data_IF_961538392848
#
_entry.id   IF_961538392848
#
_cell.length_a   1.000
_cell.length_b   1.000
_cell.length_c   1.000
_cell.angle_alpha   90.00
_cell.angle_beta   90.00
_cell.angle_gamma   90.00
#
_symmetry.space_group_name_H-M   'P 1'
#
loop_
_entity.id
_entity.type
_entity.pdbx_description
1 polymer ?
#
# COMPACT_ATOMS: atom_id res chain seq x y z
N UNK A 1 -39.55 -11.78 -17.84
CA UNK A 1 -38.31 -11.43 -16.71
C UNK A 1 -38.56 -9.90 -16.76
N UNK A 2 -38.56 -9.07 -15.85
CA UNK A 2 -38.72 -7.67 -15.92
C UNK A 2 -37.57 -6.87 -15.89
N UNK A 3 -37.52 -5.99 -16.58
CA UNK A 3 -36.42 -5.15 -16.60
C UNK A 3 -34.83 -5.11 -15.49
N UNK A 4 -35.46 -5.38 -14.56
CA UNK A 4 -34.60 -5.17 -13.47
C UNK A 4 -33.52 -6.83 -13.06
N UNK A 5 -34.53 -7.89 -13.46
CA UNK A 5 -34.03 -9.14 -13.74
C UNK A 5 -32.65 -9.59 -14.60
N UNK A 6 -32.72 -9.08 -16.07
CA UNK A 6 -32.11 -8.61 -17.01
C UNK A 6 -30.87 -7.67 -16.73
N UNK A 7 -31.31 -6.87 -16.34
CA UNK A 7 -30.02 -5.63 -16.51
C UNK A 7 -29.36 -6.28 -14.99
N UNK A 8 -29.61 -6.63 -13.77
CA UNK A 8 -28.83 -6.97 -12.56
C UNK A 8 -28.42 -8.70 -12.62
N UNK A 9 -28.74 -9.12 -13.83
CA UNK A 9 -27.75 -10.47 -13.91
C UNK A 9 -26.79 -10.12 -14.92
N UNK A 10 -26.81 -9.28 -15.87
CA UNK A 10 -25.22 -8.84 -16.72
C UNK A 10 -24.72 -7.43 -15.69
N UNK A 11 -25.12 -6.88 -14.86
CA UNK A 11 -24.36 -5.95 -14.16
C UNK A 11 -23.26 -7.00 -13.13
N UNK A 12 -24.46 -8.11 -12.23
CA UNK A 12 -23.63 -8.54 -11.04
C UNK A 12 -22.35 -9.81 -12.00
N UNK A 13 -22.59 -10.18 -13.36
CA UNK A 13 -21.56 -10.87 -13.87
C UNK A 13 -20.15 -10.35 -14.37
N UNK A 14 -20.78 -9.40 -14.88
CA UNK A 14 -19.39 -7.99 -15.42
C UNK A 14 -18.62 -7.20 -14.40
N UNK A 15 -19.49 -7.12 -13.13
CA UNK A 15 -18.75 -6.22 -12.46
C UNK A 15 -17.98 -6.97 -11.06
N UNK A 16 -18.69 -8.34 -10.62
CA UNK A 16 -17.71 -9.98 -10.25
C UNK A 16 -16.88 -9.82 -11.15
N UNK A 17 -17.08 -10.39 -13.01
CA UNK A 17 -15.67 -11.09 -13.24
C UNK A 17 -14.43 -10.04 -13.36
N UNK A 18 -14.81 -8.45 -13.49
CA UNK A 18 -13.78 -8.07 -13.06
C UNK A 18 -12.91 -7.71 -11.45
N UNK A 19 -13.76 -7.62 -10.91
CA UNK A 19 -13.44 -8.05 -9.39
C UNK A 19 -12.22 -8.99 -9.35
N UNK A 20 -13.12 -10.41 -9.72
CA UNK A 20 -12.41 -11.42 -9.72
C UNK A 20 -10.66 -11.81 -10.70
N UNK A 21 -10.96 -11.29 -11.87
CA UNK A 21 -9.33 -10.44 -12.32
C UNK A 21 -8.75 -9.42 -11.60
N UNK A 22 -9.20 -8.43 -11.23
CA UNK A 22 -7.98 -8.12 -10.10
C UNK A 22 -7.76 -8.57 -8.67
N UNK A 23 -8.58 -9.28 -8.55
CA UNK A 23 -8.38 -10.78 -7.46
C UNK A 23 -6.97 -11.67 -7.99
N UNK A 24 -6.90 -12.08 -9.11
CA UNK A 24 -6.21 -12.84 -9.62
C UNK A 24 -5.08 -12.13 -9.81
N UNK A 25 -5.33 -10.95 -10.25
CA UNK A 25 -4.10 -9.88 -10.34
C UNK A 25 -2.77 -9.48 -9.07
N UNK A 26 -3.60 -9.80 -7.90
CA UNK A 26 -3.28 -9.63 -6.67
C UNK A 26 -2.81 -10.79 -5.77
N UNK A 27 -3.33 -12.28 -6.29
CA UNK A 27 -3.32 -13.46 -5.63
C UNK A 27 -1.81 -13.80 -6.47
N UNK A 28 -1.79 -13.82 -7.41
CA UNK A 28 -0.80 -14.36 -8.69
C UNK A 28 0.60 -13.82 -7.90
N UNK A 29 1.28 -12.44 -7.71
CA UNK A 29 2.28 -11.71 -7.29
C UNK A 29 2.52 -12.17 -6.11
N UNK A 30 1.63 -12.48 -4.92
CA UNK A 30 1.61 -12.40 -3.69
C UNK A 30 1.84 -13.66 -3.04
N UNK A 31 1.31 -14.81 -3.97
CA UNK A 31 1.54 -16.31 -4.11
C UNK A 31 3.31 -16.56 -5.09
N UNK A 32 3.59 -15.53 -5.71
CA UNK A 32 5.09 -15.82 -5.89
C UNK A 32 6.01 -15.58 -5.30
N UNK A 33 5.77 -14.30 -4.28
CA UNK A 33 6.57 -13.38 -3.27
C UNK A 33 6.91 -14.71 -2.39
N UNK A 34 5.48 -15.20 -1.42
CA UNK A 34 5.61 -16.18 -0.88
C UNK A 34 6.15 -17.53 -1.05
N UNK A 35 6.24 -18.38 -2.33
CA UNK A 35 6.59 -19.24 -2.77
C UNK A 35 8.26 -19.40 -3.15
N UNK A 36 8.78 -18.33 -2.55
CA UNK A 36 10.63 -18.18 -3.28
C UNK A 36 11.14 -17.87 -1.66
N UNK A 37 11.20 -19.12 -1.03
CA UNK A 37 12.29 -20.00 -0.51
C UNK A 37 13.00 -21.19 -1.39
N UNK A 38 12.05 -21.45 -2.75
CA UNK A 38 12.83 -22.86 -3.41
C UNK A 38 12.83 -22.55 -4.81
N UNK A 39 12.07 -22.16 -5.40
CA UNK A 39 11.70 -21.97 -7.22
C UNK A 39 13.00 -20.39 -7.48
N UNK A 40 13.01 -19.60 -7.03
CA UNK A 40 14.33 -18.64 -7.49
C UNK A 40 15.93 -19.10 -7.45
N UNK A 41 16.13 -20.09 -6.34
CA UNK A 41 17.61 -20.33 -6.13
C UNK A 41 18.18 -21.32 -7.18
N UNK A 42 17.80 -21.60 -7.97
CA UNK A 42 17.99 -22.13 -9.21
C UNK A 42 18.29 -21.31 -10.77
N UNK A 43 17.54 -20.40 -10.86
CA UNK A 43 17.30 -19.69 -12.06
C UNK A 43 17.03 -18.40 -12.01
N UNK A 44 16.94 -17.84 -11.11
CA UNK A 44 17.07 -15.58 -10.83
C UNK A 44 18.02 -15.44 -10.26
N UNK A 45 18.71 -16.34 -9.67
CA UNK A 45 20.02 -15.57 -9.03
C UNK A 45 21.63 -15.29 -9.99
N UNK A 46 21.56 -15.76 -10.98
CA UNK A 46 22.81 -14.97 -11.21
C UNK A 46 22.05 -13.75 -12.55
N UNK A 47 20.67 -13.30 -12.38
CA UNK A 47 20.21 -12.16 -13.33
C UNK A 47 20.39 -10.78 -11.96
N UNK A 48 19.48 -11.12 -10.60
CA UNK A 48 19.99 -10.47 -9.44
C UNK A 48 21.37 -10.14 -9.03
N UNK A 49 21.92 -10.68 -9.08
CA UNK A 49 23.59 -10.26 -8.64
C UNK A 49 23.85 -8.88 -9.16
N UNK A 50 22.94 -8.07 -9.73
CA UNK A 50 23.64 -6.62 -10.35
C UNK A 50 22.50 -5.81 -9.90
N UNK A 51 21.53 -6.19 -8.72
CA UNK A 51 20.49 -5.59 -7.98
C UNK A 51 20.89 -6.59 -6.81
N UNK A 52 21.47 -5.86 -6.04
CA UNK A 52 21.83 -6.53 -4.38
C UNK A 52 20.92 -5.33 -3.17
N UNK A 53 20.22 -5.51 -3.11
CA UNK A 53 19.46 -4.44 -2.26
C UNK A 53 19.90 -5.17 -0.52
N UNK A 54 19.97 -4.27 0.36
CA UNK A 54 21.07 -5.17 1.43
C UNK A 54 20.29 -5.65 2.28
N UNK A 55 20.90 -6.50 3.52
CA UNK A 55 20.39 -7.26 4.93
C UNK A 55 19.81 -6.62 5.71
N UNK A 56 18.74 -6.83 5.85
CA UNK A 56 17.69 -7.71 6.72
C UNK A 56 16.94 -8.57 6.02
N UNK A 57 15.72 -9.20 6.26
CA UNK A 57 14.81 -9.96 5.69
C UNK A 57 13.68 -8.68 4.76
N UNK A 58 14.53 -8.20 3.60
CA UNK A 58 13.12 -7.34 2.31
C UNK A 58 12.37 -8.90 2.71
N UNK A 59 12.51 -10.40 2.63
CA UNK A 59 11.70 -11.46 2.89
C UNK A 59 10.84 -10.64 3.79
N UNK A 60 10.69 -10.30 5.29
CA UNK A 60 9.75 -10.33 6.21
C UNK A 60 8.89 -9.23 5.83
N UNK A 61 9.25 -8.14 5.07
CA UNK A 61 8.32 -7.02 4.74
C UNK A 61 7.79 -7.22 3.24
N UNK A 62 8.67 -7.98 2.53
CA UNK A 62 7.63 -8.55 1.46
C UNK A 62 6.62 -9.10 1.93
N UNK A 63 7.29 -10.45 2.82
CA UNK A 63 5.99 -11.59 3.26
C UNK A 63 4.77 -11.10 4.05
N UNK A 64 5.28 -10.26 4.85
CA UNK A 64 4.26 -9.44 5.28
C UNK A 64 3.24 -8.84 4.05
N UNK A 65 4.07 -7.94 3.14
CA UNK A 65 3.26 -7.43 1.94
C UNK A 65 1.88 -8.65 0.94
N UNK A 66 3.16 -9.17 0.63
CA UNK A 66 2.61 -10.73 -0.14
C UNK A 66 1.20 -11.29 0.81
N UNK A 67 1.67 -11.56 1.80
CA UNK A 67 0.46 -12.41 3.25
C UNK A 67 -0.79 -11.31 2.85
N UNK A 68 -0.47 -10.29 3.02
CA UNK A 68 -1.80 -9.31 2.83
C UNK A 68 -2.44 -9.31 1.20
N UNK A 69 -1.66 -9.53 0.43
CA UNK A 69 -2.17 -9.60 -1.24
C UNK A 69 -2.69 -10.83 -1.41
N UNK A 70 -2.30 -11.77 -1.24
CA UNK A 70 -2.61 -13.11 -1.31
C UNK A 70 -4.25 -13.39 -0.08
N UNK A 71 -4.04 -12.41 1.15
CA UNK A 71 -4.99 -12.87 1.62
C UNK A 71 -6.68 -11.42 1.27
N UNK A 72 -6.15 -10.34 1.23
CA UNK A 72 -7.27 -9.43 0.23
C UNK A 72 -7.78 -10.01 -0.78
N UNK A 73 -6.98 -10.60 -1.73
CA UNK A 73 -7.18 -11.22 -3.13
C UNK A 73 -7.89 -12.41 -3.02
N UNK A 74 -7.60 -13.60 -1.97
CA UNK A 74 -8.71 -14.54 -1.56
C UNK A 74 -9.93 -14.29 -0.98
N UNK A 75 -10.37 -13.32 -0.41
CA UNK A 75 -11.55 -12.44 -0.18
C UNK A 75 -12.22 -11.53 -1.18
N UNK A 76 -11.38 -11.33 -1.79
CA UNK A 76 -12.30 -10.22 -3.43
C UNK A 76 -12.95 -11.43 -4.55
N UNK A 77 -11.72 -12.87 -4.62
CA UNK A 77 -12.27 -13.52 -5.25
C UNK A 77 -13.53 -14.58 -4.43
N UNK A 78 -13.31 -14.86 -3.32
CA UNK A 78 -14.76 -15.75 -2.78
C UNK A 78 -15.89 -14.77 -2.79
N UNK A 79 -16.33 -13.11 -2.43
CA UNK A 79 -17.42 -12.97 -2.45
C UNK A 79 -17.85 -12.57 -4.08
N UNK A 80 -16.65 -11.94 -5.09
CA UNK A 80 -16.89 -12.18 -6.65
C UNK A 80 -17.81 -13.36 -7.04
N UNK A 81 -17.08 -14.88 -6.51
CA UNK A 81 -17.30 -15.93 -6.75
C UNK A 81 -19.03 -15.88 -6.35
N UNK A 82 -19.75 -15.83 -5.17
CA UNK A 82 -20.60 -15.75 -4.81
C UNK A 82 -21.69 -14.81 -5.51
N UNK A 83 -20.96 -13.56 -6.33
CA UNK A 83 -22.10 -12.68 -7.16
C UNK A 83 -22.64 -13.55 -8.30
N UNK A 84 -21.53 -13.90 -9.01
CA UNK A 84 -21.21 -14.67 -10.25
C UNK A 84 -22.34 -16.26 -10.32
N UNK A 85 -21.98 -17.07 -9.43
CA UNK A 85 -22.89 -18.20 -9.18
C UNK A 85 -24.00 -17.56 -8.57
N UNK A 86 -24.15 -16.44 -8.12
CA UNK A 86 -25.76 -16.06 -7.30
C UNK A 86 -26.33 -15.58 -9.11
N UNK A 87 -26.16 -15.18 -9.79
CA UNK A 87 -26.29 -14.66 -10.87
C UNK A 87 -26.56 -15.93 -12.45
N UNK A 88 -25.83 -16.53 -12.21
CA UNK A 88 -25.85 -17.40 -13.60
C UNK A 88 -26.59 -18.74 -13.18
N UNK A 89 -26.49 -19.16 -11.77
CA UNK A 89 -27.24 -20.54 -11.35
C UNK A 89 -28.51 -20.39 -10.91
N UNK A 90 -29.37 -18.92 -10.43
CA UNK A 90 -30.17 -18.24 -9.97
C UNK A 90 -30.36 -18.66 -8.72
N UNK A 91 -29.49 -19.09 -7.93
CA UNK A 91 -29.02 -19.36 -6.84
C UNK A 91 -29.51 -18.36 -5.57
N UNK A 92 -30.81 -18.26 -5.15
CA UNK A 92 -31.09 -17.06 -3.96
C UNK A 92 -30.01 -17.09 -2.85
N UNK A 93 -29.34 -18.31 -2.11
CA UNK A 93 -28.61 -18.78 -1.13
C UNK A 93 -27.67 -17.25 -1.39
N UNK A 94 -26.58 -18.09 -2.82
CA UNK A 94 -25.51 -17.21 -2.92
C UNK A 94 -25.84 -15.83 -2.92
N UNK A 95 -26.50 -15.47 -3.71
CA UNK A 95 -26.98 -13.80 -3.81
C UNK A 95 -27.85 -13.26 -2.22
N UNK A 96 -28.13 -13.67 -1.39
CA UNK A 96 -28.14 -13.70 0.01
C UNK A 96 -27.28 -13.22 0.48
N UNK A 97 -26.42 -14.16 0.45
CA UNK A 97 -25.16 -13.92 1.24
C UNK A 97 -23.90 -13.23 0.46
N UNK A 98 -24.52 -13.39 -0.70
CA UNK A 98 -23.09 -12.31 -1.19
C UNK A 98 -23.74 -10.64 -0.78
N UNK A 99 -25.54 -10.32 -0.85
CA UNK A 99 -25.94 -9.03 -0.31
C UNK A 99 -25.10 -8.87 1.06
N UNK A 100 -25.45 -9.42 1.99
CA UNK A 100 -25.29 -9.41 3.31
C UNK A 100 -23.67 -8.94 3.48
N UNK A 101 -22.55 -10.01 2.65
CA UNK A 101 -21.31 -9.51 2.71
C UNK A 101 -21.12 -8.13 2.09
N UNK A 102 -21.42 -7.95 1.06
CA UNK A 102 -21.22 -6.70 0.56
C UNK A 102 -21.63 -5.64 1.53
N UNK A 103 -22.89 -5.41 2.01
CA UNK A 103 -23.74 -4.70 3.10
C UNK A 103 -22.68 -4.24 4.50
N UNK A 104 -22.10 -5.52 4.52
CA UNK A 104 -21.03 -5.31 5.77
C UNK A 104 -19.75 -4.39 5.15
N UNK A 105 -19.64 -4.79 4.06
CA UNK A 105 -18.11 -3.85 3.75
C UNK A 105 -18.83 -2.01 3.66
N UNK A 106 -19.86 -1.78 2.95
CA UNK A 106 -19.89 -0.45 3.06
C UNK A 106 -20.35 -0.35 4.49
N UNK A 107 -20.76 -0.57 5.40
CA UNK A 107 -20.41 -0.28 6.39
C UNK A 107 -19.27 0.14 7.37
N UNK A 108 -18.35 -0.94 7.37
CA UNK A 108 -16.75 -0.96 7.62
C UNK A 108 -16.42 0.35 6.97
N UNK A 109 -16.97 0.68 5.88
CA UNK A 109 -16.16 1.81 5.30
C UNK A 109 -16.50 2.83 5.23
N UNK A 110 -17.78 2.98 5.57
CA UNK A 110 -18.37 4.27 6.82
C UNK A 110 -17.49 4.08 7.85
N UNK A 111 -17.67 3.14 8.76
CA UNK A 111 -16.90 3.58 10.15
C UNK A 111 -15.61 3.75 10.27
N UNK A 112 -14.85 3.06 9.08
CA UNK A 112 -13.21 3.96 8.53
C UNK A 112 -13.31 5.07 8.21
N UNK A 113 -13.92 5.73 7.64
CA UNK A 113 -14.11 7.12 7.30
C UNK A 113 -14.45 7.85 8.38
N UNK A 114 -15.60 7.57 9.47
CA UNK A 114 -15.18 8.65 10.51
C UNK A 114 -14.57 8.77 11.33
N UNK A 115 -13.65 7.04 11.66
CA UNK A 115 -12.53 6.96 12.47
C UNK A 115 -11.21 8.03 12.35
N UNK A 116 -10.79 7.39 10.34
CA UNK A 116 -10.10 8.82 9.94
C UNK A 116 -10.30 10.00 10.14
N UNK A 117 -11.86 10.64 9.81
CA UNK A 117 -12.50 11.94 10.38
C UNK A 117 -11.42 12.26 12.39
N UNK A 118 -12.17 11.51 12.78
CA UNK A 118 -11.94 11.58 14.54
C UNK A 118 -10.31 11.38 14.57
N UNK A 119 -9.72 10.55 14.34
CA UNK A 119 -8.33 10.21 15.28
C UNK A 119 -7.42 10.10 13.80
N UNK A 120 -7.38 10.88 13.07
CA UNK A 120 -6.20 11.65 11.62
C UNK A 120 -5.15 12.72 12.36
N UNK A 121 -5.56 12.79 13.63
CA UNK A 121 -4.23 13.97 13.66
C UNK A 121 -3.06 12.81 14.80
N UNK A 122 -3.99 11.99 15.56
CA UNK A 122 -3.61 11.48 16.43
C UNK A 122 -2.80 10.43 15.77
N UNK A 123 -3.25 9.92 14.80
CA UNK A 123 -2.73 8.98 13.63
C UNK A 123 -1.32 9.68 12.90
N UNK A 124 -1.58 10.70 12.58
CA UNK A 124 -0.66 11.48 12.18
C UNK A 124 0.64 11.42 12.91
N UNK A 125 0.70 12.13 14.85
CA UNK A 125 1.61 11.73 15.42
C UNK A 125 2.29 10.55 15.79
N UNK A 126 1.03 9.57 15.28
CA UNK A 126 1.76 8.00 15.98
C UNK A 126 3.00 7.64 14.89
N UNK A 127 2.27 7.41 13.35
CA UNK A 127 3.26 7.34 12.17
C UNK A 127 4.23 8.08 12.39
N UNK A 128 4.28 9.63 12.60
CA UNK A 128 5.51 10.31 12.81
C UNK A 128 6.98 10.19 13.80
N UNK A 129 6.10 9.43 15.18
CA UNK A 129 6.81 8.89 16.15
C UNK A 129 7.18 7.72 16.36
N UNK A 130 6.53 6.57 15.07
CA UNK A 130 7.28 5.87 14.98
C UNK A 130 8.11 5.50 13.78
N UNK A 131 8.11 6.59 12.75
CA UNK A 131 9.22 6.81 11.70
C UNK A 131 10.65 7.16 12.10
N UNK A 132 9.82 8.37 13.44
CA UNK A 132 11.35 8.87 13.91
C UNK A 132 12.17 7.77 14.66
N UNK A 133 11.64 7.33 15.31
CA UNK A 133 11.94 6.42 16.07
C UNK A 133 12.95 5.04 16.17
N UNK A 134 12.16 4.67 14.66
CA UNK A 134 12.52 3.76 13.51
C UNK A 134 14.05 4.34 12.98
N UNK A 135 14.14 5.29 12.43
CA UNK A 135 15.27 6.32 11.84
C UNK A 135 16.55 6.37 13.32
N UNK A 136 16.01 6.70 14.54
CA UNK A 136 16.88 6.89 15.70
C UNK A 136 17.67 5.75 16.19
N UNK A 137 16.58 4.84 15.77
CA UNK A 137 16.93 3.27 16.83
C UNK A 137 17.64 2.72 15.85
N UNK A 138 17.43 2.88 14.16
CA UNK A 138 18.20 2.07 13.25
C UNK A 138 19.04 2.43 12.34
N UNK A 139 18.74 3.28 11.99
CA UNK A 139 19.65 4.08 11.12
C UNK A 139 21.15 3.97 11.36
N UNK A 140 21.70 3.47 10.37
CA UNK A 140 23.40 2.93 10.81
C UNK A 140 24.33 3.29 10.12
N UNK A 141 23.62 3.31 8.43
CA UNK A 141 24.36 3.62 7.52
C UNK A 141 24.35 4.36 5.66
N UNK A 142 25.25 4.79 5.48
CA UNK A 142 25.12 6.20 4.37
C UNK A 142 25.23 5.46 3.43
N UNK A 143 24.62 3.96 2.99
CA UNK A 143 24.54 3.48 1.76
C UNK A 143 23.34 2.81 1.43
N UNK A 144 23.21 1.82 0.20
CA UNK A 144 22.09 1.22 -0.09
C UNK A 144 22.08 -0.17 -0.09
N UNK A 145 23.15 -0.53 0.70
CA UNK A 145 24.08 -1.87 0.70
C UNK A 145 23.65 -2.82 2.11
N UNK A 146 23.93 -2.05 2.94
CA UNK A 146 24.70 -2.58 4.16
C UNK A 146 23.36 -2.71 5.01
N UNK A 147 22.83 -1.85 5.41
CA UNK A 147 21.35 -1.99 6.22
C UNK A 147 20.01 -1.39 5.72
N UNK A 148 19.25 -2.70 5.60
CA UNK A 148 17.81 -2.01 4.99
C UNK A 148 17.13 -0.77 5.45
N UNK A 149 17.27 -0.59 6.95
CA UNK A 149 15.95 0.59 7.83
C UNK A 149 16.61 1.53 7.22
N UNK A 150 18.15 1.63 6.59
CA UNK A 150 19.35 2.56 6.19
C UNK A 150 19.05 2.70 4.98
N UNK A 151 18.85 1.92 3.94
CA UNK A 151 18.94 1.48 2.95
C UNK A 151 17.13 2.24 2.20
N UNK A 152 16.06 1.68 3.02
CA UNK A 152 14.33 2.55 2.98
C UNK A 152 14.82 3.51 3.33
N UNK A 153 15.43 4.66 3.91
CA UNK A 153 15.53 5.65 4.48
C UNK A 153 16.47 6.52 3.83
N UNK A 154 17.43 6.19 3.11
CA UNK A 154 18.08 6.75 2.13
C UNK A 154 17.10 6.80 0.68
N UNK A 155 16.71 5.55 0.24
CA UNK A 155 16.14 5.71 -1.02
C UNK A 155 14.46 6.78 -0.80
N UNK A 156 13.66 6.48 0.40
CA UNK A 156 12.72 7.41 0.48
C UNK A 156 13.65 9.09 0.75
N UNK A 157 14.80 9.30 1.19
CA UNK A 157 15.09 10.50 0.95
C UNK A 157 15.25 11.06 -0.28
N UNK A 158 16.09 10.31 -1.22
CA UNK A 158 15.58 10.35 -3.20
C UNK A 158 14.80 10.40 -3.47
N UNK A 159 13.63 9.70 -2.97
CA UNK A 159 12.50 9.63 -3.74
C UNK A 159 11.66 10.62 -3.44
N UNK A 160 11.29 10.99 -2.17
CA UNK A 160 10.59 12.11 -1.87
C UNK A 160 11.30 13.38 -1.74
N UNK A 161 12.53 13.55 -2.21
CA UNK A 161 13.03 14.61 -1.86
C UNK A 161 13.29 15.52 -0.87
N UNK A 162 13.29 14.58 0.02
CA UNK A 162 13.75 14.89 1.43
C UNK A 162 14.88 14.75 2.62
N UNK A 163 14.69 15.13 3.55
CA UNK A 163 15.85 14.53 4.79
C UNK A 163 15.05 14.72 6.13
N UNK A 164 15.48 13.48 6.75
CA UNK A 164 15.35 13.75 7.83
C UNK A 164 13.57 12.75 8.37
N UNK A 165 13.12 12.48 9.36
CA UNK A 165 11.42 12.67 9.47
C UNK A 165 11.41 14.37 9.71
N UNK A 166 11.52 15.30 10.70
CA UNK A 166 11.65 16.50 10.78
C UNK A 166 12.95 16.82 9.79
N UNK A 167 12.00 17.78 9.19
CA UNK A 167 12.88 19.32 8.37
C UNK A 167 14.35 19.79 9.32
N UNK A 168 15.29 19.57 8.32
CA UNK A 168 16.74 19.67 9.03
C UNK A 168 16.72 21.54 8.56
N UNK A 169 16.75 21.93 10.00
CA UNK A 169 17.27 23.17 10.14
C UNK A 169 18.02 23.78 10.71
N UNK A 170 19.16 22.83 10.72
CA UNK A 170 20.44 23.28 11.42
C UNK A 170 21.27 21.65 11.53
N UNK A 171 22.52 22.52 12.80
CA UNK A 171 23.31 20.98 12.92
C UNK A 171 22.87 19.93 14.02
N UNK A 172 22.15 20.29 14.54
CA UNK A 172 20.86 19.87 15.49
C UNK A 172 19.94 18.85 14.61
N UNK A 173 19.82 17.30 14.54
CA UNK A 173 18.83 16.99 13.61
C UNK A 173 18.33 15.26 14.31
N UNK A 174 17.30 14.79 13.79
CA UNK A 174 17.09 13.61 13.86
C UNK A 174 18.15 12.79 13.57
N UNK A 175 19.35 12.73 13.04
CA UNK A 175 20.45 11.87 12.74
C UNK A 175 21.53 12.00 13.99
N UNK A 176 21.32 12.73 14.82
CA UNK A 176 22.17 12.92 16.06
C UNK A 176 22.06 11.78 16.90
N UNK A 177 21.43 11.15 17.33
CA UNK A 177 21.08 10.02 18.28
C UNK A 177 21.02 8.97 17.44
N UNK A 178 21.37 8.69 16.19
CA UNK A 178 21.17 7.37 15.59
C UNK A 178 22.82 6.95 15.65
N UNK A 179 22.83 5.03 15.12
CA UNK A 179 23.78 4.51 15.02
C UNK A 179 24.65 5.03 14.47
N UNK A 180 24.42 5.19 13.43
CA UNK A 180 24.97 5.91 12.06
C UNK A 180 26.26 7.29 12.13
N UNK A 181 25.17 7.92 13.65
CA UNK A 181 26.52 9.42 14.37
C UNK A 181 27.38 8.83 15.24
N UNK A 182 26.43 8.10 16.55
CA UNK A 182 27.19 8.25 17.78
C UNK A 182 27.82 6.53 17.61
N UNK A 183 27.92 5.82 16.55
CA UNK A 183 29.02 4.53 16.58
C UNK A 183 29.88 4.96 15.54
N UNK A 184 29.49 6.38 14.87
CA UNK A 184 31.54 7.01 13.95
C UNK A 184 31.10 6.87 12.74
N UNK A 185 30.15 5.94 11.88
CA UNK A 185 30.14 5.92 10.92
C UNK A 185 29.89 7.28 9.77
N UNK A 186 28.74 8.47 10.36
CA UNK A 186 29.30 9.70 9.71
C UNK A 186 30.45 10.11 10.04
N UNK A 187 31.40 10.04 10.45
CA UNK A 187 32.69 10.87 10.67
C UNK A 187 32.31 12.50 10.90
N UNK A 188 32.52 13.32 10.24
CA UNK A 188 32.44 14.96 9.91
C UNK A 188 30.97 15.21 9.89
N UNK A 189 30.47 14.40 8.71
CA UNK A 189 28.93 14.76 8.27
C UNK A 189 27.88 14.57 9.39
N UNK A 190 26.73 15.72 8.93
CA UNK A 190 25.67 15.96 10.50
C UNK A 190 24.65 15.41 9.21
N UNK A 191 24.57 15.12 8.34
CA UNK A 191 23.21 14.49 7.37
C UNK A 191 24.26 13.36 5.86
N UNK A 192 23.29 12.38 5.91
CA UNK A 192 23.81 11.52 4.67
C UNK A 192 23.93 12.13 3.33
N UNK A 193 24.80 11.60 2.94
CA UNK A 193 24.53 11.88 1.46
C UNK A 193 23.45 11.64 0.57
N UNK A 194 22.35 10.68 0.61
CA UNK A 194 21.12 10.82 0.19
C UNK A 194 20.02 11.51 0.36
N UNK A 195 20.51 12.64 1.32
CA UNK A 195 19.82 13.85 1.49
C UNK A 195 19.95 14.67 0.40
N UNK A 196 21.21 15.15 -0.06
CA UNK A 196 21.52 15.80 -0.98
C UNK A 196 20.64 16.16 -2.02
N UNK A 197 20.60 17.34 -2.86
CA UNK A 197 19.66 17.87 -3.90
C UNK A 197 20.33 17.46 -5.01
N UNK A 198 19.47 16.69 -5.47
CA UNK A 198 20.47 16.06 -7.43
C UNK A 198 20.76 14.82 -7.26
N UNK A 199 20.90 14.02 -6.06
CA UNK A 199 21.40 12.70 -5.82
C UNK A 199 20.59 12.18 -6.43
N UNK A 200 20.69 10.92 -7.73
CA UNK A 200 20.34 9.79 -7.88
C UNK A 200 20.60 8.50 -7.22
N UNK A 201 20.24 7.02 -8.38
CA UNK A 201 20.33 6.03 -7.64
C UNK A 201 22.07 5.62 -8.65
N UNK A 202 22.16 6.28 -9.66
CA UNK A 202 23.61 6.21 -10.54
C UNK A 202 25.04 7.29 -9.87
N UNK A 203 24.44 8.17 -8.74
CA UNK A 203 25.46 8.78 -8.64
C UNK A 203 25.47 8.61 -7.43
N UNK A 204 25.12 7.78 -6.55
CA UNK A 204 25.06 7.50 -4.85
C UNK A 204 26.55 7.47 -4.61
N UNK A 205 27.99 7.23 -5.50
CA UNK A 205 28.86 7.74 -5.38
C UNK A 205 30.19 8.20 -5.73
N UNK A 206 29.55 9.21 -6.35
CA UNK A 206 30.24 10.81 -6.56
C UNK A 206 30.76 11.73 -5.89
N UNK A 207 31.27 12.37 -5.84
CA UNK A 207 31.86 13.71 -5.37
C UNK A 207 30.70 14.49 -5.72
N UNK A 208 30.04 14.88 -4.91
CA UNK A 208 28.76 15.90 -4.86
C UNK A 208 29.50 17.16 -4.19
N UNK A 209 29.94 18.30 -4.82
CA UNK A 209 30.41 19.62 -4.59
C UNK A 209 29.35 20.64 -4.48
N UNK A 210 28.03 20.09 -4.56
CA UNK A 210 27.03 21.13 -3.44
C UNK A 210 26.48 20.72 -1.81
N UNK A 211 27.13 19.35 -2.19
CA UNK A 211 26.53 18.88 -0.75
C UNK A 211 27.79 18.83 0.36
N UNK A 212 27.52 20.32 1.29
CA UNK A 212 28.80 20.26 2.10
C UNK A 212 28.63 19.24 3.18
N UNK A 213 29.61 19.43 4.47
CA UNK A 213 29.42 18.73 5.80
C UNK A 213 28.53 19.95 6.41
N UNK A 214 28.78 21.06 5.90
CA UNK A 214 27.63 21.74 6.70
C UNK A 214 26.64 22.28 6.09
N UNK A 215 25.52 21.64 7.44
CA UNK A 215 24.01 21.48 6.50
C UNK A 215 23.35 22.74 5.87
N UNK A 216 24.18 23.82 5.49
CA UNK A 216 22.87 24.93 5.04
C UNK A 216 23.36 25.50 3.94
N UNK A 217 23.81 23.99 2.95
CA UNK A 217 23.77 24.58 1.64
C UNK A 217 23.56 23.08 0.66
N UNK A 218 22.69 22.64 -0.35
CA UNK A 218 22.69 21.81 -1.14
C UNK A 218 22.01 20.35 -0.61
N UNK A 219 20.93 20.56 0.46
CA UNK A 219 20.17 19.35 0.91
C UNK A 219 18.74 19.66 0.58
N UNK A 220 17.36 18.46 1.11
CA UNK A 220 16.58 18.78 0.95
C UNK A 220 15.86 19.56 2.32
N UNK A 221 15.07 20.68 2.28
CA UNK A 221 15.08 21.26 3.56
C UNK A 221 13.37 21.22 3.84
N UNK A 222 13.10 19.70 3.65
CA UNK A 222 11.66 18.87 4.18
C UNK A 222 11.59 17.90 4.57
N UNK A 223 11.31 17.74 6.00
CA UNK A 223 11.12 16.96 6.33
C UNK A 223 10.34 15.43 5.57
N UNK A 224 11.06 14.37 5.83
CA UNK A 224 10.48 13.62 4.74
C UNK A 224 8.66 12.80 5.04
N UNK A 225 8.44 12.83 6.57
CA UNK A 225 7.00 12.78 6.85
C UNK A 225 6.00 14.05 6.02
N UNK A 226 6.52 15.23 6.20
CA UNK A 226 5.46 16.22 5.48
C UNK A 226 5.57 16.10 4.33
N UNK A 227 6.98 15.68 3.35
CA UNK A 227 6.77 15.41 2.23
C UNK A 227 5.80 14.07 1.98
N UNK A 228 6.31 13.22 1.93
CA UNK A 228 4.80 12.24 2.24
C UNK A 228 3.59 12.65 2.43
N UNK A 229 3.80 13.58 3.35
CA UNK A 229 1.92 13.95 3.53
C UNK A 229 1.52 14.69 2.75
N UNK A 230 2.25 15.39 2.34
CA UNK A 230 2.14 16.54 1.01
C UNK A 230 2.05 15.89 -0.15
N UNK A 231 2.75 14.77 -0.59
CA UNK A 231 2.21 13.34 -1.52
C UNK A 231 0.71 13.02 -1.77
N UNK A 232 0.73 12.84 -0.56
CA UNK A 232 -0.53 11.92 0.20
C UNK A 232 -2.18 13.12 -0.34
N UNK A 233 -1.78 13.93 0.04
CA UNK A 233 -2.96 15.12 0.21
C UNK A 233 -2.83 16.25 -1.30
N UNK A 234 -1.65 15.98 -2.43
CA UNK A 234 -1.74 16.08 -3.78
C UNK A 234 -2.55 15.18 -4.63
N UNK A 235 -2.27 14.16 -4.23
CA UNK A 235 -3.31 12.92 -5.10
C UNK A 235 -4.75 12.68 -4.32
N UNK A 236 -5.03 13.12 -2.95
CA UNK A 236 -6.16 12.87 -2.21
C UNK A 236 -8.02 13.05 -3.38
N UNK A 237 -7.58 13.99 -3.86
CA UNK A 237 -8.93 13.97 -4.71
C UNK A 237 -9.13 12.35 -5.48
N UNK A 238 -7.92 11.90 -5.74
CA UNK A 238 -8.00 10.62 -6.51
C UNK A 238 -8.51 9.62 -5.56
N UNK A 239 -8.05 9.61 -4.51
CA UNK A 239 -8.45 8.15 -3.37
C UNK A 239 -10.16 8.97 -3.28
N UNK A 240 -10.62 9.67 -2.80
CA UNK A 240 -11.96 10.27 -2.45
C UNK A 240 -12.41 9.62 -3.78
N UNK A 241 -12.38 10.06 -5.36
CA UNK A 241 -13.01 9.69 -6.56
C UNK A 241 -13.22 7.98 -6.22
N UNK A 242 -12.10 7.03 -6.15
CA UNK A 242 -12.38 5.56 -6.08
C UNK A 242 -12.86 5.46 -4.91
N UNK A 243 -12.98 6.40 -3.77
CA UNK A 243 -14.20 5.59 -2.50
C UNK A 243 -15.29 5.42 -2.72
N UNK A 244 -15.63 6.79 -3.55
CA UNK A 244 -17.34 7.18 -4.15
C UNK A 244 -17.33 6.05 -5.13
N UNK A 245 -16.45 5.65 -6.22
CA UNK A 245 -17.21 4.47 -6.68
C UNK A 245 -17.19 3.37 -6.43
N UNK A 246 -16.39 2.75 -5.99
CA UNK A 246 -16.81 1.35 -4.66
C UNK A 246 -18.09 1.40 -4.44
N UNK A 247 -17.88 2.49 -3.36
CA UNK A 247 -19.46 2.81 -2.80
C UNK A 247 -20.92 2.55 -3.82
N UNK A 248 -20.51 3.17 -4.40
CA UNK A 248 -21.80 3.36 -5.40
C UNK A 248 -21.90 1.98 -6.37
N UNK A 249 -21.06 1.37 -6.71
CA UNK A 249 -20.63 0.16 -7.14
C UNK A 249 -21.23 -1.44 -6.14
N UNK A 250 -20.75 -1.18 -4.73
CA UNK A 250 -21.64 -2.02 -4.33
C UNK A 250 -22.35 -1.71 -3.48
N UNK A 251 -23.53 -0.52 -3.35
CA UNK A 251 -24.59 -0.02 -3.82
C UNK A 251 -25.25 -0.85 -4.50
N UNK A 252 -25.13 -0.61 -5.88
CA UNK A 252 -25.86 -1.13 -6.95
C UNK A 252 -25.52 -2.62 -6.94
N UNK A 253 -24.67 -2.86 -6.62
CA UNK A 253 -24.67 -4.64 -6.52
C UNK A 253 -25.63 -5.50 -5.56
N UNK A 254 -25.72 -4.47 -4.43
CA UNK A 254 -26.56 -5.07 -3.13
C UNK A 254 -28.02 -4.75 -3.34
N UNK A 255 -28.17 -3.43 -4.30
CA UNK A 255 -29.44 -3.40 -4.66
C UNK A 255 -30.12 -4.80 -5.92
N UNK A 256 -28.82 -4.92 -7.09
CA UNK A 256 -29.42 -5.77 -7.98
C UNK A 256 -29.70 -6.96 -7.88
N UNK A 257 -28.59 -7.75 -6.55
CA UNK A 257 -28.77 -8.94 -5.80
C UNK A 257 -29.95 -8.94 -4.75
N UNK A 258 -30.38 -7.78 -4.26
CA UNK A 258 -31.90 -8.01 -3.70
C UNK A 258 -33.02 -8.05 -4.46
N UNK A 259 -32.77 -7.72 -5.96
CA UNK A 259 -33.84 -7.63 -6.75
C UNK A 259 -34.31 -9.27 -7.11
N UNK A 260 -33.01 -9.59 -7.48
CA UNK A 260 -32.92 -10.85 -7.94
C UNK A 260 -33.45 -11.85 -6.92
N UNK A 261 -33.12 -11.68 -5.61
CA UNK A 261 -33.41 -12.49 -4.94
C UNK A 261 -35.00 -12.68 -4.70
N UNK A 262 -35.57 -11.36 -4.71
CA UNK A 262 -37.36 -10.76 -4.55
C UNK A 262 -37.78 -11.75 -5.90
N UNK A 263 -37.25 -12.27 -6.88
CA UNK A 263 -38.17 -12.48 -8.44
C UNK A 263 -37.49 -13.82 -8.43
N UNK A 264 -36.87 -14.42 -7.78
CA UNK A 264 -36.53 -15.89 -7.98
C UNK A 264 -37.70 -16.42 -6.55
N UNK A 265 -37.83 -15.68 -5.13
CA UNK A 265 -38.09 -16.50 -4.24
C UNK A 265 -39.81 -16.01 -4.66
N UNK A 266 -40.25 -15.13 -5.87
CA UNK A 266 -41.69 -15.39 -6.54
C UNK A 266 -42.21 -16.37 -7.24
N UNK A 267 -41.03 -16.69 -7.88
CA UNK A 267 -40.84 -17.67 -8.50
C UNK A 267 -40.68 -19.30 -8.34
N UNK A 268 -39.90 -19.64 -7.22
CA UNK A 268 -39.93 -20.31 -6.24
C UNK A 268 -41.17 -20.96 -5.19
N UNK A 269 -42.30 -19.31 -5.53
CA UNK A 269 -43.54 -19.70 -4.36
C UNK A 269 -45.00 -19.68 -5.23
N UNK A 270 -44.47 -19.85 -6.46
CA UNK A 270 -45.89 -20.02 -7.66
C UNK A 270 -46.79 -18.51 -7.73
N UNK A 271 -46.71 -17.76 -7.54
CA UNK A 271 -46.74 -16.56 -7.87
C UNK A 271 -46.34 -16.22 -9.16
N UNK A 272 -46.76 -16.52 -10.19
CA UNK A 272 -46.53 -15.65 -11.73
C UNK A 272 -46.66 -14.55 -11.56
#
# INVERSE_FOLDING_TARGET
MGCCGTLGHIYLVVVNGLFMLFAIMLIVPGAVMLADVTYVNQKVVPLMKTLSVGSFNAADLADGLAIVMVAAGGVILFIATLGICGACKKARSCLCVYSLVVLSLIVAQIIAVVLWILMNAEAQSYLKSQLLSQLTNKYSNDDLITDEISTAFNFMFMTLECCAVNAVTGTTNDFDSTPWVTGGSAGSKNVPIFCCSGIDANSAGASFTTCTDSVSTGYYGIGCYDAFYNLIMKYSIYYIAVGITILVVETLGVFFACCMCKNLGKTENGKV
#
